data_IF_607105068784
#
_entry.id   IF_607105068784
#
_cell.length_a   1.000
_cell.length_b   1.000
_cell.length_c   1.000
_cell.angle_alpha   90.00
_cell.angle_beta   90.00
_cell.angle_gamma   90.00
#
_symmetry.space_group_name_H-M   'P 1'
#
loop_
_entity.id
_entity.type
_entity.pdbx_description
1 polymer ?
#
# COMPACT_ATOMS: atom_id res chain seq x y z
N UNK A 1 24.28 -38.41 -31.95
CA UNK A 1 23.96 -38.44 -30.87
C UNK A 1 24.49 -37.20 -30.34
N UNK A 2 23.64 -36.06 -30.24
CA UNK A 2 24.27 -34.72 -29.39
C UNK A 2 24.11 -35.37 -28.15
N UNK A 3 24.93 -34.23 -27.31
CA UNK A 3 25.19 -34.93 -25.54
C UNK A 3 24.31 -33.91 -25.09
N UNK A 4 23.99 -34.05 -23.91
CA UNK A 4 23.05 -33.59 -23.18
C UNK A 4 23.21 -32.20 -22.46
N UNK A 5 23.40 -31.25 -22.84
CA UNK A 5 23.85 -30.08 -22.09
C UNK A 5 22.93 -29.13 -22.09
N UNK A 6 21.71 -29.24 -22.45
CA UNK A 6 20.44 -28.22 -22.00
C UNK A 6 20.11 -28.54 -20.79
N UNK A 7 20.59 -29.27 -20.08
CA UNK A 7 19.54 -29.85 -18.96
C UNK A 7 20.31 -28.78 -17.19
N UNK A 8 21.46 -28.47 -17.68
CA UNK A 8 22.33 -27.69 -16.61
C UNK A 8 22.19 -26.36 -16.77
N UNK A 9 22.41 -26.01 -18.15
CA UNK A 9 21.78 -24.10 -18.53
C UNK A 9 20.58 -23.83 -18.33
N UNK A 10 19.59 -24.73 -17.63
CA UNK A 10 17.90 -24.67 -17.63
C UNK A 10 18.24 -24.35 -15.71
N UNK A 11 18.66 -25.20 -14.91
CA UNK A 11 18.85 -24.94 -13.52
C UNK A 11 19.89 -24.15 -13.63
N UNK A 12 20.93 -23.26 -13.91
CA UNK A 12 21.05 -22.12 -13.65
C UNK A 12 20.35 -21.25 -13.88
N UNK A 13 19.40 -20.94 -14.74
CA UNK A 13 18.53 -20.30 -14.61
C UNK A 13 17.36 -19.92 -13.83
N UNK A 14 16.68 -20.62 -13.54
CA UNK A 14 15.67 -20.98 -12.32
C UNK A 14 17.04 -20.24 -11.21
N UNK A 15 17.89 -20.77 -11.03
CA UNK A 15 18.44 -20.42 -9.57
C UNK A 15 18.59 -19.20 -9.87
N UNK A 16 18.78 -18.21 -10.84
CA UNK A 16 19.39 -16.84 -10.75
C UNK A 16 17.85 -15.81 -10.91
N UNK A 17 16.53 -16.75 -11.49
CA UNK A 17 15.39 -16.19 -11.03
C UNK A 17 14.94 -16.56 -9.54
N UNK A 18 15.12 -17.47 -8.69
CA UNK A 18 14.92 -17.66 -7.50
C UNK A 18 16.05 -16.44 -6.67
N UNK A 19 16.50 -16.15 -6.89
CA UNK A 19 17.25 -15.19 -6.58
C UNK A 19 17.09 -13.56 -6.65
N UNK A 20 16.24 -13.32 -7.60
CA UNK A 20 15.57 -12.17 -8.03
C UNK A 20 14.33 -12.13 -7.34
N UNK A 21 13.53 -13.01 -6.89
CA UNK A 21 12.48 -13.38 -6.12
C UNK A 21 12.88 -12.84 -4.61
N UNK A 22 13.61 -13.54 -3.90
CA UNK A 22 14.29 -13.22 -2.74
C UNK A 22 14.88 -11.73 -2.73
N UNK A 23 14.60 -10.82 -3.54
CA UNK A 23 15.53 -9.73 -3.49
C UNK A 23 14.44 -8.95 -3.56
N UNK A 24 13.14 -9.41 -4.17
CA UNK A 24 11.37 -8.82 -3.97
C UNK A 24 11.26 -8.66 -2.29
N UNK A 25 11.36 -9.92 -2.19
CA UNK A 25 10.97 -10.97 -0.51
C UNK A 25 10.99 -9.81 0.88
N UNK A 26 12.78 -9.50 0.47
CA UNK A 26 13.49 -9.13 1.29
C UNK A 26 13.66 -7.36 1.67
N UNK A 27 13.12 -6.59 0.64
CA UNK A 27 12.41 -5.27 1.45
C UNK A 27 11.51 -5.07 1.98
N UNK A 28 11.88 -4.21 3.55
CA UNK A 28 11.21 -4.48 4.21
C UNK A 28 10.20 -2.96 3.95
N UNK A 29 9.02 -3.79 3.24
CA UNK A 29 8.07 -2.37 3.43
C UNK A 29 8.34 -1.10 4.70
N UNK A 30 8.89 0.04 4.27
CA UNK A 30 8.80 0.79 4.97
C UNK A 30 7.53 0.81 6.14
N UNK A 31 8.29 0.28 7.47
CA UNK A 31 6.78 0.53 8.68
C UNK A 31 6.25 1.68 8.08
N UNK A 32 4.75 1.24 7.78
CA UNK A 32 3.84 2.25 6.96
C UNK A 32 3.68 3.51 8.32
N UNK A 33 4.59 4.38 7.80
CA UNK A 33 4.49 5.14 9.18
C UNK A 33 3.14 5.96 8.88
N UNK A 34 2.18 6.14 9.78
CA UNK A 34 0.51 6.82 9.93
C UNK A 34 0.73 7.61 8.40
N UNK A 35 0.38 6.76 7.49
CA UNK A 35 -0.03 8.37 5.96
C UNK A 35 -0.70 9.43 6.54
N UNK A 36 -0.63 10.25 6.87
CA UNK A 36 -1.17 11.66 6.72
C UNK A 36 -1.72 11.93 5.81
N UNK A 37 -3.01 12.40 5.52
CA UNK A 37 -3.23 12.91 4.78
C UNK A 37 -4.31 13.88 4.68
N UNK A 38 -3.95 15.10 4.48
CA UNK A 38 -4.69 16.71 4.77
C UNK A 38 -5.85 16.72 3.82
N UNK A 39 -7.05 16.83 4.61
CA UNK A 39 -8.23 17.08 3.35
C UNK A 39 -8.18 18.31 3.04
N UNK A 40 -8.26 18.09 1.25
CA UNK A 40 -8.64 19.35 0.75
C UNK A 40 -10.14 20.03 -0.11
N UNK A 41 -9.83 21.48 -0.16
CA UNK A 41 -11.41 21.86 -0.70
C UNK A 41 -12.18 20.93 -1.27
N UNK A 42 -13.25 20.61 -0.89
CA UNK A 42 -14.01 19.49 -1.91
C UNK A 42 -13.73 18.02 -2.05
N UNK A 43 -12.64 17.40 -1.21
CA UNK A 43 -12.40 16.16 -0.75
C UNK A 43 -13.60 15.36 0.15
N UNK A 44 -13.63 14.27 0.34
CA UNK A 44 -14.57 13.53 0.70
C UNK A 44 -13.98 12.31 1.32
N UNK A 45 -14.44 11.60 2.56
CA UNK A 45 -14.04 10.66 2.92
C UNK A 45 -13.67 9.81 2.38
N UNK A 46 -15.17 8.98 1.64
CA UNK A 46 -15.29 7.92 0.32
C UNK A 46 -14.37 8.52 -0.63
N UNK A 47 -13.89 9.45 -1.33
CA UNK A 47 -12.53 9.89 -2.22
C UNK A 47 -11.13 9.89 -1.64
N UNK A 48 -11.08 10.02 -0.50
CA UNK A 48 -9.81 9.49 0.01
C UNK A 48 -9.79 8.60 0.40
N UNK A 49 -10.74 7.83 0.92
CA UNK A 49 -10.41 6.24 1.06
C UNK A 49 -10.08 5.16 0.05
N UNK A 50 -11.14 5.91 -1.10
CA UNK A 50 -10.49 4.97 -2.76
C UNK A 50 -9.08 5.64 -2.91
N UNK A 51 -8.77 6.31 -3.00
CA UNK A 51 -7.51 7.68 -3.52
C UNK A 51 -6.38 6.69 -2.85
N UNK A 52 -6.32 6.53 -1.69
CA UNK A 52 -5.51 5.79 -0.63
C UNK A 52 -5.56 4.40 -0.56
N UNK A 53 -6.76 3.72 -1.20
CA UNK A 53 -7.09 2.44 -1.53
C UNK A 53 -7.14 1.66 0.67
N UNK A 54 -8.10 2.72 0.86
CA UNK A 54 -8.53 1.48 2.18
C UNK A 54 -10.07 2.60 2.17
N UNK A 55 -10.93 1.62 3.39
CA UNK A 55 -12.04 1.39 3.61
C UNK A 55 -12.16 3.20 4.17
N UNK A 56 -13.03 4.45 3.65
CA UNK A 56 -13.52 5.23 4.35
C UNK A 56 -14.19 5.38 5.96
N UNK A 57 -14.75 4.00 6.06
CA UNK A 57 -15.62 3.53 7.39
C UNK A 57 -14.10 3.21 8.65
N UNK A 58 -13.06 2.89 7.78
CA UNK A 58 -11.76 2.61 8.68
C UNK A 58 -11.46 4.17 9.11
N UNK A 59 -11.26 4.61 7.81
CA UNK A 59 -10.57 5.97 7.60
C UNK A 59 -11.65 7.11 8.94
N UNK A 60 -13.02 6.49 8.70
CA UNK A 60 -13.59 7.76 9.55
C UNK A 60 -13.17 7.43 11.01
N UNK A 61 -13.50 6.13 11.40
CA UNK A 61 -12.94 5.14 12.90
C UNK A 61 -12.09 5.22 13.27
N UNK A 62 -10.79 5.70 12.51
CA UNK A 62 -9.19 5.92 13.21
C UNK A 62 -9.10 7.26 13.23
N UNK A 63 -10.15 8.56 12.74
CA UNK A 63 -10.53 9.93 13.00
C UNK A 63 -11.09 10.34 13.52
N UNK A 64 -12.22 9.53 13.96
CA UNK A 64 -13.33 10.21 14.99
C UNK A 64 -13.22 11.38 15.67
N UNK A 65 -12.48 11.05 16.32
CA UNK A 65 -12.21 12.59 17.27
C UNK A 65 -11.79 13.83 16.25
N UNK A 66 -11.08 13.54 15.31
CA UNK A 66 -10.83 14.70 14.09
C UNK A 66 -12.38 15.55 13.66
N UNK A 67 -12.66 14.22 13.15
CA UNK A 67 -14.10 14.51 12.17
C UNK A 67 -15.27 15.14 13.02
N UNK A 68 -15.60 14.32 13.92
CA UNK A 68 -16.50 14.70 14.88
C UNK A 68 -17.85 13.89 14.76
N UNK A 69 -18.95 14.40 14.63
CA UNK A 69 -20.37 12.68 14.84
C UNK A 69 -20.47 12.83 13.26
N UNK A 70 -20.16 14.17 12.36
CA UNK A 70 -20.68 13.68 11.14
C UNK A 70 -19.14 13.16 9.95
N UNK A 71 -19.59 12.27 9.78
CA UNK A 71 -18.27 11.81 8.70
C UNK A 71 -18.33 12.19 7.33
N UNK A 72 -19.80 12.90 7.04
CA UNK A 72 -19.98 13.58 5.44
C UNK A 72 -19.57 15.41 5.92
N UNK A 73 -18.95 15.20 7.13
CA UNK A 73 -18.59 17.05 7.15
C UNK A 73 -17.24 16.93 7.88
N UNK A 74 -16.09 16.55 6.83
CA UNK A 74 -14.59 17.14 7.08
C UNK A 74 -14.65 18.45 6.62
N UNK A 75 -13.56 18.81 6.93
CA UNK A 75 -13.41 20.40 6.90
C UNK A 75 -11.91 20.29 6.54
N UNK A 76 -12.04 20.90 5.12
CA UNK A 76 -10.22 21.35 4.74
C UNK A 76 -9.39 21.51 5.24
N UNK A 77 -8.48 21.36 5.64
CA UNK A 77 -6.84 21.21 6.17
C UNK A 77 -6.97 20.38 7.79
N UNK A 78 -8.17 19.36 8.01
CA UNK A 78 -8.02 18.09 8.63
C UNK A 78 -6.85 17.59 8.35
N UNK A 79 -5.74 17.04 9.31
CA UNK A 79 -5.18 16.13 8.90
C UNK A 79 -5.32 14.42 8.99
N UNK A 80 -5.86 13.95 8.39
CA UNK A 80 -6.43 12.16 8.80
C UNK A 80 -5.42 11.14 9.01
N UNK A 81 -5.48 10.58 9.93
CA UNK A 81 -4.85 9.43 10.21
C UNK A 81 -4.79 8.39 9.06
N UNK A 82 -4.16 7.88 8.18
CA UNK A 82 -4.99 6.76 7.57
C UNK A 82 -4.60 5.18 8.14
N UNK A 83 -5.55 4.46 8.45
CA UNK A 83 -5.04 3.18 9.77
C UNK A 83 -4.44 2.18 8.70
#
# INVERSE_FOLDING_TARGET
>A
MPPVEWMTALEERVSRLEERVAALEGRPTPPTAPRTYTVRPGDTLWAIGQRLGVDWRRLYEANRDTIGPDPDVIRPGQVLVVP
#
